data_IF_759994324346
#
_entry.id   IF_759994324346
#
_cell.length_a   1.000
_cell.length_b   1.000
_cell.length_c   1.000
_cell.angle_alpha   90.00
_cell.angle_beta   90.00
_cell.angle_gamma   90.00
#
_symmetry.space_group_name_H-M   'P 1'
#
loop_
_entity.id
_entity.type
_entity.pdbx_description
1 polymer ?
#
# COMPACT_ATOMS: atom_id res chain seq x y z
N UNK A 1 6.89 -17.05 -11.00
CA UNK A 1 5.64 -16.10 -10.01
C UNK A 1 4.50 -17.34 -10.44
N UNK A 2 3.34 -17.52 -9.35
CA UNK A 2 2.07 -18.27 -9.44
C UNK A 2 1.66 -17.87 -10.38
N UNK A 3 1.65 -16.67 -10.45
CA UNK A 3 0.03 -15.44 -10.96
C UNK A 3 0.52 -16.00 -12.60
N UNK A 4 2.15 -15.89 -13.03
CA UNK A 4 2.79 -15.91 -14.58
C UNK A 4 2.66 -17.48 -14.86
N UNK A 5 2.59 -18.56 -13.94
CA UNK A 5 2.52 -19.76 -14.42
C UNK A 5 0.81 -20.18 -14.34
N UNK A 6 -0.09 -19.56 -13.90
CA UNK A 6 -1.59 -19.84 -13.92
C UNK A 6 -1.95 -18.95 -15.76
N UNK A 7 -1.56 -17.86 -16.19
CA UNK A 7 -1.38 -17.07 -16.80
C UNK A 7 -1.09 -17.58 -18.43
N UNK A 8 0.15 -18.43 -18.04
CA UNK A 8 0.70 -19.66 -19.11
C UNK A 8 0.17 -20.57 -19.21
N UNK A 9 -0.05 -21.43 -18.55
CA UNK A 9 -1.11 -22.82 -18.70
C UNK A 9 -2.76 -22.18 -19.26
N UNK A 10 -3.08 -20.98 -18.86
CA UNK A 10 -4.49 -20.38 -19.17
C UNK A 10 -3.99 -19.92 -20.39
N UNK A 11 -3.23 -19.26 -21.28
CA UNK A 11 -2.64 -19.58 -22.79
C UNK A 11 -2.55 -20.40 -23.64
N UNK A 12 -1.81 -21.26 -22.93
CA UNK A 12 -1.93 -23.04 -23.62
C UNK A 12 -3.10 -23.38 -24.08
N UNK A 13 -3.92 -23.71 -22.28
CA UNK A 13 -5.11 -24.16 -22.30
C UNK A 13 -6.01 -23.41 -23.49
N UNK A 14 -6.01 -22.79 -23.92
CA UNK A 14 -7.15 -22.01 -24.91
C UNK A 14 -6.48 -21.73 -26.14
N UNK A 15 -5.22 -21.67 -26.88
CA UNK A 15 -4.21 -21.47 -27.81
C UNK A 15 -4.54 -22.13 -29.09
N UNK A 16 -5.45 -23.51 -28.93
CA UNK A 16 -6.15 -24.39 -30.14
C UNK A 16 -7.67 -24.66 -30.27
N UNK A 17 -8.26 -23.58 -28.57
CA UNK A 17 -9.73 -23.61 -29.15
C UNK A 17 -10.41 -22.93 -29.80
N UNK A 18 -11.36 -23.33 -30.58
CA UNK A 18 -11.84 -22.20 -30.72
C UNK A 18 -12.80 -20.89 -29.85
N UNK A 19 -12.81 -19.91 -29.96
CA UNK A 19 -13.52 -18.49 -29.02
C UNK A 19 -15.10 -19.61 -28.58
N UNK A 20 -15.46 -20.24 -29.11
CA UNK A 20 -16.90 -19.94 -28.53
C UNK A 20 -16.09 -21.56 -27.10
N UNK A 21 -15.08 -21.96 -27.16
CA UNK A 21 -14.65 -23.14 -26.25
C UNK A 21 -13.52 -22.61 -25.19
N UNK A 22 -13.46 -21.44 -25.41
CA UNK A 22 -12.25 -20.71 -24.94
C UNK A 22 -12.92 -20.42 -23.20
N UNK A 23 -11.52 -20.68 -22.54
CA UNK A 23 -12.48 -20.63 -21.17
C UNK A 23 -11.98 -19.01 -20.37
N UNK A 24 -12.68 -18.19 -19.43
CA UNK A 24 -12.28 -17.09 -19.28
C UNK A 24 -11.62 -17.27 -18.15
N UNK A 25 -10.67 -16.34 -18.44
CA UNK A 25 -9.30 -16.55 -17.21
C UNK A 25 -9.99 -16.63 -15.76
N UNK A 26 -11.29 -15.96 -15.12
CA UNK A 26 -11.71 -16.05 -14.08
C UNK A 26 -12.53 -17.27 -13.84
N UNK A 27 -12.59 -18.34 -14.77
CA UNK A 27 -13.83 -19.81 -14.53
C UNK A 27 -12.14 -20.51 -14.31
N UNK A 28 -11.59 -19.87 -15.62
CA UNK A 28 -10.16 -21.04 -15.32
C UNK A 28 -8.87 -20.64 -13.88
N UNK A 29 -8.95 -19.45 -13.17
CA UNK A 29 -8.46 -19.55 -11.91
C UNK A 29 -9.65 -20.21 -10.99
N UNK A 30 -11.16 -20.01 -10.91
CA UNK A 30 -11.65 -20.82 -9.91
C UNK A 30 -11.21 -21.84 -10.28
N UNK A 31 -11.37 -22.90 -11.28
CA UNK A 31 -10.91 -24.55 -11.10
C UNK A 31 -9.57 -24.83 -10.56
N UNK A 32 -8.57 -24.20 -10.86
CA UNK A 32 -7.37 -24.18 -9.87
C UNK A 32 -7.75 -23.98 -8.45
N UNK A 33 -8.46 -22.73 -8.04
CA UNK A 33 -8.73 -22.40 -6.83
C UNK A 33 -9.50 -23.68 -5.65
N UNK A 34 -10.50 -24.29 -6.55
CA UNK A 34 -11.38 -25.41 -6.04
C UNK A 34 -10.18 -26.92 -5.94
N UNK A 35 -9.20 -26.82 -7.04
CA UNK A 35 -8.18 -28.00 -7.30
C UNK A 35 -7.56 -27.97 -5.75
N UNK A 36 -6.87 -26.71 -5.40
CA UNK A 36 -5.96 -26.11 -4.34
C UNK A 36 -6.84 -26.72 -3.04
N UNK A 37 -8.37 -26.05 -3.06
CA UNK A 37 -9.26 -26.35 -2.05
C UNK A 37 -8.96 -27.65 -1.60
N UNK A 38 -9.61 -28.58 -2.31
CA UNK A 38 -9.20 -29.89 -2.03
C UNK A 38 -7.79 -30.31 -1.87
N UNK A 39 -7.10 -30.27 -2.06
CA UNK A 39 -5.43 -30.88 -1.95
C UNK A 39 -4.98 -30.25 -0.52
N UNK A 40 -5.72 -28.74 0.00
CA UNK A 40 -5.50 -28.67 1.09
C UNK A 40 -6.23 -29.68 2.09
N UNK A 41 -7.46 -29.87 1.96
CA UNK A 41 -8.38 -30.41 2.35
C UNK A 41 -8.03 -31.78 2.61
N UNK A 42 -7.58 -32.52 1.66
CA UNK A 42 -6.58 -33.87 1.87
C UNK A 42 -5.16 -34.06 2.73
N UNK A 43 -4.29 -32.84 2.62
CA UNK A 43 -3.06 -32.63 3.74
C UNK A 43 -3.32 -32.28 4.74
N UNK A 44 -4.78 -31.19 5.31
CA UNK A 44 -5.25 -31.24 6.91
C UNK A 44 -5.49 -32.45 7.15
N UNK A 45 -6.17 -33.33 6.48
CA UNK A 45 -6.44 -34.76 7.04
C UNK A 45 -5.39 -36.05 6.77
N UNK A 46 -4.11 -35.56 6.44
CA UNK A 46 -2.78 -35.89 6.37
C UNK A 46 -1.73 -35.21 7.40
N UNK A 47 -2.87 -34.48 8.27
CA UNK A 47 -1.97 -33.85 9.32
C UNK A 47 -0.43 -33.16 8.80
N UNK A 48 -0.40 -32.49 7.63
CA UNK A 48 0.29 -32.10 6.91
C UNK A 48 0.04 -30.79 6.56
N UNK A 49 0.32 -29.73 7.82
CA UNK A 49 -0.35 -28.61 7.93
C UNK A 49 0.92 -27.59 7.50
N UNK A 50 1.87 -27.66 6.84
CA UNK A 50 2.82 -26.75 6.46
C UNK A 50 2.31 -26.36 4.93
N UNK A 51 1.87 -27.88 3.98
CA UNK A 51 1.73 -28.00 2.87
C UNK A 51 0.46 -27.61 2.63
N UNK A 52 -0.59 -27.63 3.30
CA UNK A 52 -1.79 -27.29 3.33
C UNK A 52 -2.00 -26.01 3.75
N UNK A 53 -1.27 -25.16 4.28
CA UNK A 53 -1.03 -23.59 4.21
C UNK A 53 -0.52 -23.19 3.25
N UNK A 54 0.69 -23.58 2.37
CA UNK A 54 0.91 -23.37 1.14
C UNK A 54 -0.35 -24.06 -0.03
N UNK A 55 -1.11 -24.34 -0.13
CA UNK A 55 -2.10 -24.39 -0.82
C UNK A 55 -3.29 -23.66 -0.64
N UNK A 56 -3.66 -23.14 0.43
CA UNK A 56 -4.76 -21.91 1.15
C UNK A 56 -3.61 -20.88 0.44
N UNK A 57 -2.43 -20.77 0.46
CA UNK A 57 -2.13 -19.49 -0.55
C UNK A 57 -2.21 -19.49 -1.70
N UNK A 58 -2.49 -20.63 -2.68
CA UNK A 58 -2.51 -20.86 -3.84
C UNK A 58 -4.23 -20.37 -4.18
N UNK A 59 -4.60 -20.69 -3.22
CA UNK A 59 -6.58 -20.37 -3.08
C UNK A 59 -6.60 -18.91 -3.60
N UNK A 60 -5.68 -17.93 -2.53
CA UNK A 60 -5.45 -16.77 -2.15
C UNK A 60 -5.72 -15.97 -3.45
N UNK A 61 -4.49 -16.43 -3.96
CA UNK A 61 -3.82 -15.82 -5.45
C UNK A 61 -5.01 -16.11 -6.53
N UNK A 62 -5.59 -17.46 -6.88
CA UNK A 62 -6.62 -17.29 -7.66
C UNK A 62 -8.17 -16.51 -7.15
N UNK A 63 -8.48 -16.67 -6.28
CA UNK A 63 -9.24 -15.64 -5.65
C UNK A 63 -8.93 -14.09 -6.51
N UNK A 64 -7.73 -13.95 -6.21
CA UNK A 64 -7.48 -12.29 -6.36
C UNK A 64 -7.20 -12.45 -8.26
N UNK A 65 -7.33 -13.45 -8.32
CA UNK A 65 -7.32 -13.55 -10.12
C UNK A 65 -8.34 -13.42 -10.78
N UNK A 66 -9.33 -14.08 -10.25
CA UNK A 66 -11.31 -14.32 -9.94
C UNK A 66 -11.54 -12.97 -9.65
N UNK A 67 -11.21 -11.80 -8.55
CA UNK A 67 -11.50 -10.89 -8.11
C UNK A 67 -11.13 -9.89 -9.10
N UNK A 68 -10.04 -9.58 -9.68
CA UNK A 68 -10.00 -8.55 -10.71
C UNK A 68 -10.34 -8.96 -12.52
N UNK A 69 -10.77 -10.35 -13.01
CA UNK A 69 -11.13 -10.06 -13.25
C UNK A 69 -12.83 -9.34 -13.59
N UNK A 70 -13.37 -10.08 -12.46
CA UNK A 70 -14.50 -9.98 -12.28
C UNK A 70 -15.18 -8.33 -12.33
N UNK A 71 -14.31 -7.85 -11.72
CA UNK A 71 -14.65 -6.24 -11.59
C UNK A 71 -14.01 -5.52 -13.07
N UNK A 72 -13.07 -6.12 -14.08
CA UNK A 72 -12.79 -5.29 -15.16
C UNK A 72 -14.32 -5.96 -16.43
N UNK A 73 -14.88 -6.46 -16.02
CA UNK A 73 -15.63 -6.77 -16.67
C UNK A 73 -16.78 -5.26 -16.63
N UNK A 74 -17.39 -4.81 -17.47
CA UNK A 74 -18.07 -3.61 -18.11
C UNK A 74 -19.53 -3.68 -17.61
N UNK A 75 -19.67 -2.37 -16.76
CA UNK A 75 -21.16 -2.30 -15.51
C UNK A 75 -22.15 -2.19 -16.49
N UNK A 76 -23.29 -2.67 -15.76
CA UNK A 76 -24.61 -2.95 -16.15
C UNK A 76 -24.78 -1.78 -16.30
N UNK A 77 -25.61 -0.84 -17.53
CA UNK A 77 -26.45 0.36 -17.08
C UNK A 77 -27.68 0.03 -16.18
N UNK A 78 -28.04 1.01 -15.32
CA UNK A 78 -28.83 0.92 -14.20
C UNK A 78 -30.49 1.14 -14.78
N UNK A 79 -30.80 -0.14 -15.23
CA UNK A 79 -32.61 -0.02 -15.47
C UNK A 79 -33.58 -0.55 -14.47
N UNK A 80 -32.68 -1.41 -13.65
CA UNK A 80 -33.77 -2.05 -12.61
C UNK A 80 -33.10 -2.52 -11.04
N UNK A 81 -33.46 -2.63 -10.31
CA UNK A 81 -32.93 -2.85 -8.74
C UNK A 81 -31.38 -4.22 -8.44
N UNK A 82 -31.58 -4.83 -9.57
CA UNK A 82 -31.15 -5.94 -9.56
C UNK A 82 -29.45 -5.81 -10.62
N UNK A 83 -30.02 -4.61 -11.04
CA UNK A 83 -28.28 -4.03 -12.06
C UNK A 83 -27.48 -3.35 -11.33
N UNK A 84 -28.46 -2.57 -10.04
CA UNK A 84 -27.91 -1.80 -9.11
C UNK A 84 -26.50 -2.67 -7.68
N UNK A 85 -27.34 -3.41 -7.75
CA UNK A 85 -26.93 -4.45 -7.05
C UNK A 85 -25.64 -5.56 -7.87
N UNK A 86 -26.26 -5.61 -8.83
CA UNK A 86 -24.43 -5.99 -9.45
C UNK A 86 -23.97 -5.26 -9.67
N UNK A 87 -23.46 -3.95 -9.71
CA UNK A 87 -23.20 -2.37 -9.94
C UNK A 87 -22.05 -2.54 -8.13
N UNK A 88 -22.95 -2.21 -7.41
CA UNK A 88 -22.40 -2.36 -5.68
C UNK A 88 -21.75 -3.53 -5.62
N UNK A 89 -21.94 -5.29 -6.05
CA UNK A 89 -20.91 -6.45 -5.65
C UNK A 89 -19.73 -6.22 -6.61
N UNK A 90 -20.02 -5.36 -7.55
CA UNK A 90 -18.85 -5.07 -8.42
C UNK A 90 -17.85 -3.90 -7.48
N UNK A 91 -18.06 -3.06 -7.14
CA UNK A 91 -17.30 -2.00 -6.07
C UNK A 91 -16.61 -3.27 -5.17
N UNK A 92 -17.18 -3.82 -3.89
CA UNK A 92 -17.23 -4.62 -3.05
C UNK A 92 -16.02 -5.69 -3.50
N UNK A 93 -16.19 -6.54 -5.02
CA UNK A 93 -15.06 -7.35 -5.49
C UNK A 93 -13.64 -6.56 -5.82
N UNK A 94 -14.36 -5.00 -6.12
CA UNK A 94 -12.69 -4.61 -6.26
C UNK A 94 -12.15 -4.24 -4.42
N UNK A 95 -12.94 -4.10 -3.95
CA UNK A 95 -12.09 -3.59 -2.02
C UNK A 95 -11.85 -4.64 -1.93
N UNK A 96 -12.41 -6.07 -2.05
CA UNK A 96 -11.71 -7.52 -1.89
C UNK A 96 -10.53 -7.45 -2.73
N UNK A 97 -10.63 -7.50 -3.83
CA UNK A 97 -9.40 -7.63 -4.74
C UNK A 97 -8.03 -6.36 -4.32
N UNK A 98 -8.33 -5.30 -4.04
CA UNK A 98 -7.60 -4.23 -2.77
C UNK A 98 -7.08 -4.79 -1.80
N UNK A 99 -7.84 -5.26 -1.10
CA UNK A 99 -7.66 -5.70 0.35
C UNK A 99 -6.89 -7.17 -0.06
N UNK A 100 -6.61 -8.13 -0.44
CA UNK A 100 -6.42 -9.41 -1.13
C UNK A 100 -4.71 -8.93 -1.79
N UNK A 101 -4.84 -7.97 -2.73
CA UNK A 101 -3.76 -7.53 -2.81
C UNK A 101 -2.37 -7.29 -1.95
N UNK A 102 -2.84 -6.22 -0.94
CA UNK A 102 -2.77 -5.56 -0.26
C UNK A 102 -2.00 -6.43 0.86
N UNK A 103 -2.68 -7.66 1.17
CA UNK A 103 -1.85 -8.89 2.29
C UNK A 103 -1.10 -9.51 1.79
N UNK A 104 -1.49 -9.79 -0.13
CA UNK A 104 0.04 -10.22 -0.46
C UNK A 104 0.99 -9.43 -0.47
N UNK A 105 1.06 -8.36 -0.49
CA UNK A 105 2.61 -7.88 -0.42
C UNK A 105 2.63 -7.54 1.14
N UNK A 106 1.90 -7.27 1.77
CA UNK A 106 2.27 -7.13 3.60
C UNK A 106 2.76 -8.38 4.06
N UNK A 107 2.44 -9.69 3.89
CA UNK A 107 2.47 -10.92 4.48
C UNK A 107 2.28 -12.52 3.24
N UNK A 108 2.58 -11.97 2.59
CA UNK A 108 1.97 -13.32 1.15
C UNK A 108 0.77 -14.15 1.97
N UNK A 109 -0.40 -13.37 2.11
CA UNK A 109 -2.02 -13.57 2.30
C UNK A 109 -1.69 -14.26 3.86
N UNK A 110 -1.43 -13.70 4.56
CA UNK A 110 -1.48 -14.20 6.30
C UNK A 110 -0.21 -15.30 6.23
N UNK A 111 0.99 -16.02 5.68
CA UNK A 111 1.68 -16.86 6.00
C UNK A 111 3.19 -16.81 6.26
N UNK A 112 3.33 -14.97 6.30
CA UNK A 112 5.01 -15.08 6.04
C UNK A 112 4.55 -14.11 7.42
N UNK A 113 5.39 -14.43 8.76
CA UNK A 113 5.10 -13.93 10.40
C UNK A 113 5.95 -13.11 10.04
N UNK A 114 7.29 -13.43 9.56
CA UNK A 114 8.51 -12.51 9.44
C UNK A 114 8.14 -11.19 8.90
N UNK A 115 7.48 -10.99 7.36
CA UNK A 115 7.25 -10.25 6.27
C UNK A 115 6.16 -9.01 7.36
N UNK A 116 5.17 -9.52 7.76
CA UNK A 116 4.13 -8.73 8.68
C UNK A 116 4.61 -7.94 9.58
N UNK A 117 5.84 -8.52 10.39
CA UNK A 117 6.34 -8.15 11.24
C UNK A 117 7.46 -7.17 10.91
N UNK A 118 8.38 -7.17 10.02
CA UNK A 118 9.17 -6.17 9.20
C UNK A 118 8.23 -5.34 8.57
N UNK A 119 6.89 -4.86 8.12
CA UNK A 119 5.83 -4.16 8.03
C UNK A 119 5.80 -3.46 8.71
N UNK A 120 5.56 -4.07 9.99
CA UNK A 120 4.69 -3.23 11.21
C UNK A 120 5.87 -2.88 11.51
N UNK A 121 6.91 -2.98 11.76
CA UNK A 121 8.01 -1.57 12.28
C UNK A 121 8.41 -0.73 11.23
N UNK A 122 8.46 -0.96 9.99
CA UNK A 122 8.18 -0.41 8.90
C UNK A 122 7.59 0.92 9.24
N UNK A 123 6.47 0.50 9.31
CA UNK A 123 4.63 1.80 9.74
C UNK A 123 5.86 2.35 10.68
N UNK A 124 5.95 2.07 12.00
CA UNK A 124 5.98 2.65 13.16
C UNK A 124 7.04 3.49 12.95
N UNK A 125 8.09 3.15 12.49
CA UNK A 125 9.16 4.21 12.30
C UNK A 125 8.87 5.28 10.95
N UNK A 126 8.11 4.69 9.84
CA UNK A 126 7.67 5.98 9.18
C UNK A 126 6.82 6.78 10.08
N UNK A 127 5.56 6.17 10.47
CA UNK A 127 5.04 7.88 11.56
C UNK A 127 6.16 8.54 12.58
N UNK A 128 6.92 7.52 12.94
CA UNK A 128 7.76 8.87 14.05
C UNK A 128 8.41 9.80 13.26
N UNK A 129 8.60 9.04 12.09
CA UNK A 129 9.04 10.46 11.37
C UNK A 129 8.71 11.45 11.03
N UNK A 130 7.62 11.28 10.43
CA UNK A 130 6.39 12.19 10.50
C UNK A 130 6.25 13.00 11.54
N UNK A 131 6.00 12.43 12.78
CA UNK A 131 5.73 12.91 14.00
C UNK A 131 6.87 13.67 14.51
N UNK A 132 8.05 13.24 14.21
CA UNK A 132 9.22 14.09 14.45
C UNK A 132 9.68 15.53 13.90
N UNK A 133 9.16 14.98 12.11
CA UNK A 133 9.31 16.09 11.11
C UNK A 133 8.44 17.10 11.25
N UNK A 134 7.18 16.38 11.90
CA UNK A 134 5.78 17.63 12.19
C UNK A 134 6.30 18.70 13.59
N UNK A 135 7.35 17.84 14.74
CA UNK A 135 7.47 18.48 15.84
C UNK A 135 9.08 19.43 15.06
N UNK A 136 9.76 19.27 14.70
CA UNK A 136 10.84 19.94 13.95
C UNK A 136 10.74 21.17 13.88
N UNK A 137 9.82 20.90 12.40
CA UNK A 137 9.21 22.15 11.79
C UNK A 137 8.13 23.01 12.80
N UNK A 138 7.42 22.69 13.87
CA UNK A 138 6.50 23.65 14.53
C UNK A 138 7.67 24.09 16.22
N UNK A 139 8.85 23.76 16.17
CA UNK A 139 9.96 23.46 17.51
C UNK A 139 10.29 25.02 17.67
N UNK A 140 10.02 26.10 16.59
CA UNK A 140 10.67 27.51 16.68
C UNK A 140 9.13 28.27 17.46
N UNK A 141 8.24 27.24 17.33
CA UNK A 141 6.85 28.33 17.62
C UNK A 141 5.63 27.31 18.32
N UNK A 142 6.57 27.06 19.96
CA UNK A 142 5.04 26.23 20.94
C UNK A 142 5.15 27.26 22.20
N UNK A 143 5.16 28.31 21.85
CA UNK A 143 4.51 29.92 22.38
C UNK A 143 3.47 30.48 21.24
N UNK A 144 2.94 30.19 22.44
CA UNK A 144 1.46 30.79 22.25
C UNK A 144 0.85 30.75 21.00
N UNK A 145 -0.54 30.25 21.34
CA UNK A 145 -1.99 29.87 20.11
C UNK A 145 -2.11 31.06 18.93
N UNK A 146 -0.99 31.99 18.68
CA UNK A 146 -1.11 32.68 18.19
C UNK A 146 0.03 33.02 16.99
N UNK A 147 0.61 31.66 17.58
CA UNK A 147 1.74 31.33 16.11
C UNK A 147 1.16 30.38 15.65
N UNK A 148 -0.05 29.90 15.40
CA UNK A 148 -0.75 29.20 14.35
C UNK A 148 -0.55 29.83 12.84
N UNK A 149 -1.06 31.31 13.35
CA UNK A 149 -1.32 31.67 12.12
C UNK A 149 -0.01 32.30 11.34
N UNK A 150 1.31 31.79 11.97
CA UNK A 150 2.25 32.22 11.31
C UNK A 150 3.00 30.71 10.82
N UNK A 151 2.54 29.75 11.18
CA UNK A 151 2.59 28.35 10.62
C UNK A 151 2.15 28.37 9.18
N UNK A 152 0.91 28.82 9.06
CA UNK A 152 0.25 29.15 7.59
C UNK A 152 1.35 30.37 6.89
N UNK A 153 1.46 31.44 7.46
CA UNK A 153 2.44 32.46 7.22
C UNK A 153 3.94 31.96 6.52
N UNK A 154 4.12 31.12 6.92
CA UNK A 154 5.48 30.14 6.50
C UNK A 154 5.90 29.45 5.63
N UNK A 155 4.80 28.34 5.61
CA UNK A 155 4.46 27.47 4.61
C UNK A 155 3.45 28.57 3.17
N UNK A 156 3.16 29.39 3.63
CA UNK A 156 2.65 30.77 2.44
C UNK A 156 3.67 31.35 1.75
N UNK A 157 5.22 31.74 2.55
CA UNK A 157 6.73 31.90 1.94
C UNK A 157 7.01 31.08 0.99
N UNK A 158 6.69 29.27 0.89
CA UNK A 158 6.98 27.91 0.43
C UNK A 158 6.33 27.85 -0.12
N UNK A 159 4.88 28.91 -0.57
CA UNK A 159 3.36 28.12 -1.18
C UNK A 159 3.85 28.52 -2.58
N UNK A 160 4.71 29.18 -3.16
CA UNK A 160 4.75 29.23 -4.51
C UNK A 160 6.03 28.04 -5.11
N UNK A 161 6.72 27.94 -4.13
CA UNK A 161 7.47 26.64 -4.71
C UNK A 161 5.99 24.99 -3.81
N UNK A 162 5.76 25.35 -3.25
CA UNK A 162 5.42 23.70 -3.29
C UNK A 162 4.10 23.82 -4.13
N UNK A 163 3.47 25.17 -4.84
CA UNK A 163 2.88 24.87 -5.72
C UNK A 163 3.54 24.32 -7.17
N UNK A 164 4.98 25.20 -7.49
CA UNK A 164 5.04 24.81 -8.42
C UNK A 164 6.19 23.79 -8.44
N UNK A 165 6.92 22.92 -7.13
CA UNK A 165 7.11 22.19 -7.17
C UNK A 165 5.62 20.82 -7.58
N UNK A 166 4.46 21.41 -7.18
CA UNK A 166 3.34 19.78 -7.24
C UNK A 166 3.07 20.15 -8.35
N UNK A 167 3.19 21.27 -8.90
CA UNK A 167 2.18 21.47 -10.60
C UNK A 167 3.89 20.67 -11.67
N UNK A 168 4.72 20.78 -11.30
CA UNK A 168 5.91 20.33 -11.98
C UNK A 168 5.98 18.62 -11.85
N UNK A 169 5.77 17.82 -10.50
CA UNK A 169 5.50 16.77 -10.41
C UNK A 169 4.97 16.32 -11.10
N UNK A 170 3.28 17.23 -10.72
CA UNK A 170 1.90 16.83 -11.88
C UNK A 170 2.11 16.84 -13.32
N UNK A 171 3.42 17.34 -13.75
CA UNK A 171 3.26 17.38 -15.35
C UNK A 171 4.38 16.16 -15.13
N UNK A 172 5.17 16.31 -15.23
CA UNK A 172 6.26 15.70 -15.59
C UNK A 172 5.84 13.86 -14.71
N UNK A 173 5.63 14.07 -13.79
CA UNK A 173 4.74 12.59 -13.16
C UNK A 173 3.88 11.91 -14.76
N UNK A 174 2.38 12.78 -14.85
CA UNK A 174 1.67 12.93 -15.90
C UNK A 174 2.42 12.14 -16.88
N UNK A 175 3.29 12.84 -17.58
CA UNK A 175 4.45 12.68 -18.79
C UNK A 175 5.15 11.12 -18.55
N UNK A 176 5.79 10.94 -17.56
CA UNK A 176 6.12 10.05 -17.07
C UNK A 176 5.25 8.57 -16.84
N UNK A 177 3.75 8.75 -16.66
CA UNK A 177 2.39 7.70 -16.14
C UNK A 177 2.72 7.09 -17.95
N UNK A 178 2.24 8.13 -18.67
CA UNK A 178 2.29 7.85 -20.06
C UNK A 178 3.35 7.05 -20.83
N UNK A 179 4.42 7.64 -20.22
CA UNK A 179 5.33 7.20 -21.02
C UNK A 179 5.66 5.54 -20.48
N UNK A 180 5.88 5.45 -19.00
CA UNK A 180 5.61 3.91 -18.54
C UNK A 180 4.23 3.20 -19.31
N UNK A 181 2.78 3.74 -19.88
CA UNK A 181 1.73 2.93 -20.02
C UNK A 181 2.55 2.72 -21.53
N UNK A 182 3.01 3.59 -22.27
CA UNK A 182 3.57 2.60 -23.80
C UNK A 182 4.58 2.33 -23.86
N UNK A 183 5.33 2.31 -22.84
CA UNK A 183 6.68 1.39 -22.54
C UNK A 183 6.16 0.10 -21.91
N UNK A 184 4.96 -0.10 -21.38
CA UNK A 184 3.95 -1.58 -20.82
C UNK A 184 3.89 -2.04 -21.98
N UNK A 185 3.09 -1.44 -22.93
CA UNK A 185 2.86 -2.00 -24.30
C UNK A 185 3.53 -2.94 -25.14
N UNK A 186 4.79 -2.01 -25.29
CA UNK A 186 6.12 -2.59 -25.88
C UNK A 186 6.98 -3.74 -25.17
N UNK A 187 6.41 -3.50 -24.05
CA UNK A 187 7.68 -4.76 -23.31
C UNK A 187 7.44 -6.14 -23.32
N UNK A 188 6.62 -6.53 -24.39
CA UNK A 188 6.20 -7.99 -24.54
C UNK A 188 6.85 -8.78 -25.39
N UNK A 189 7.93 -8.32 -25.43
CA UNK A 189 9.56 -9.14 -26.36
C UNK A 189 10.62 -8.31 -25.33
N UNK A 190 11.63 -9.72 -25.61
CA UNK A 190 13.09 -9.66 -25.64
C UNK A 190 13.31 -9.73 -23.81
N UNK A 191 14.06 -10.81 -23.56
CA UNK A 191 14.75 -11.59 -22.71
C UNK A 191 16.30 -11.09 -22.77
N UNK A 192 16.92 -11.59 -21.33
CA UNK A 192 18.35 -11.66 -21.38
C UNK A 192 19.48 -11.02 -21.21
N UNK A 193 20.35 -11.24 -19.86
CA UNK A 193 21.36 -11.05 -19.54
C UNK A 193 22.69 -10.35 -18.96
N UNK A 194 22.42 -10.37 -17.70
CA UNK A 194 23.63 -10.08 -16.48
C UNK A 194 24.83 -10.26 -16.82
N UNK A 195 25.63 -8.70 -15.87
CA UNK A 195 26.54 -8.82 -15.26
C UNK A 195 26.27 -8.31 -13.98
N UNK A 196 26.46 -9.03 -12.47
CA UNK A 196 25.82 -9.04 -11.63
C UNK A 196 25.83 -8.06 -10.33
N UNK A 197 27.17 -7.45 -9.65
CA UNK A 197 26.81 -6.95 -8.93
C UNK A 197 26.46 -5.14 -8.65
N UNK A 198 27.41 -4.40 -9.24
CA UNK A 198 27.57 -2.90 -9.17
C UNK A 198 26.25 -2.59 -10.18
N UNK A 199 26.14 -3.04 -11.23
CA UNK A 199 24.68 -3.11 -12.05
C UNK A 199 23.63 -3.05 -11.40
N UNK A 200 23.45 -3.93 -10.50
CA UNK A 200 22.29 -4.37 -10.05
C UNK A 200 22.15 -3.79 -8.81
N UNK A 201 23.12 -3.22 -8.32
CA UNK A 201 22.99 -2.21 -6.97
C UNK A 201 22.08 -1.06 -7.38
N UNK A 202 22.86 -0.61 -8.64
CA UNK A 202 22.46 0.98 -9.08
C UNK A 202 20.87 0.81 -9.99
N UNK A 203 20.86 -0.36 -10.37
CA UNK A 203 19.36 -0.59 -10.98
C UNK A 203 18.21 -0.36 -9.68
N UNK A 204 18.93 -1.31 -8.75
CA UNK A 204 17.93 -1.37 -7.33
C UNK A 204 17.63 -0.06 -6.83
N UNK A 205 18.44 0.82 -6.57
CA UNK A 205 18.69 1.66 -6.12
C UNK A 205 17.60 3.31 -7.14
N UNK A 206 17.94 2.55 -8.57
CA UNK A 206 16.78 3.56 -8.91
C UNK A 206 15.56 3.03 -9.43
N UNK A 207 15.43 1.96 -9.00
CA UNK A 207 13.49 1.37 -8.86
C UNK A 207 13.42 1.86 -7.62
N UNK A 208 14.08 1.90 -6.37
CA UNK A 208 14.01 3.02 -5.56
C UNK A 208 13.28 4.28 -5.32
N UNK A 209 14.05 4.73 -6.62
CA UNK A 209 13.82 6.20 -6.30
C UNK A 209 12.49 6.20 -6.95
N UNK A 210 12.26 5.87 -8.59
CA UNK A 210 11.00 5.49 -9.67
C UNK A 210 9.84 4.95 -8.37
N UNK A 211 10.15 4.23 -7.41
CA UNK A 211 8.40 3.75 -6.76
C UNK A 211 8.36 4.85 -5.50
N UNK A 212 9.22 5.66 -5.18
CA UNK A 212 8.57 6.91 -4.01
C UNK A 212 8.62 8.44 -5.13
N UNK A 213 9.37 8.16 -6.21
CA UNK A 213 8.71 9.46 -6.94
C UNK A 213 7.05 8.85 -7.02
N UNK A 214 6.92 7.95 -7.69
CA UNK A 214 5.31 7.49 -7.39
C UNK A 214 4.52 8.14 -6.74
N UNK A 215 4.67 7.39 -5.84
CA UNK A 215 4.36 7.67 -4.23
C UNK A 215 4.64 9.49 -3.74
N UNK A 216 5.10 10.10 -3.77
CA UNK A 216 4.91 11.57 -3.88
C UNK A 216 4.04 12.17 -5.05
N UNK A 217 3.90 11.85 -6.16
CA UNK A 217 3.29 12.45 -7.21
C UNK A 217 1.69 12.44 -6.73
N UNK A 218 1.08 11.10 -6.03
CA UNK A 218 -0.02 10.82 -5.64
C UNK A 218 -0.67 11.90 -4.94
N UNK A 219 -0.11 11.96 -3.93
CA UNK A 219 -0.47 13.53 -3.12
C UNK A 219 -0.20 14.31 -3.71
N UNK A 220 0.69 14.71 -4.70
CA UNK A 220 0.98 16.54 -5.42
C UNK A 220 -0.40 16.46 -6.39
N UNK A 221 -0.90 14.98 -6.90
CA UNK A 221 -2.20 15.54 -7.85
C UNK A 221 -3.44 15.76 -6.95
N UNK A 222 -3.16 14.88 -5.46
CA UNK A 222 -4.55 15.17 -4.78
C UNK A 222 -4.43 16.20 -4.24
N UNK A 223 -3.44 17.58 -3.98
CA UNK A 223 -3.31 18.74 -3.34
C UNK A 223 -3.82 19.22 -4.70
N UNK A 224 -3.31 19.07 -6.00
CA UNK A 224 -4.06 20.30 -6.82
C UNK A 224 -5.39 19.81 -7.33
N UNK A 225 -6.15 18.49 -7.29
CA UNK A 225 -6.87 18.51 -7.20
C UNK A 225 -8.16 18.73 -6.22
N UNK A 226 -7.61 18.90 -5.17
CA UNK A 226 -8.88 18.66 -4.13
C UNK A 226 -8.55 19.98 -3.17
N UNK A 227 -7.20 21.16 -3.81
CA UNK A 227 -6.98 22.25 -3.19
C UNK A 227 -7.97 23.14 -3.54
N UNK A 228 -8.49 22.72 -5.17
CA UNK A 228 -9.48 23.33 -5.84
C UNK A 228 -11.17 23.55 -5.40
N UNK A 229 -11.46 22.09 -5.10
CA UNK A 229 -12.40 21.73 -4.41
C UNK A 229 -12.14 22.28 -2.83
N UNK A 230 -11.31 22.51 -1.94
CA UNK A 230 -11.20 23.24 -0.63
C UNK A 230 -11.40 24.48 -0.98
N UNK A 231 -11.03 25.41 -2.05
CA UNK A 231 -11.69 26.65 -2.12
C UNK A 231 -13.13 26.78 -2.67
N UNK A 232 -13.66 25.69 -2.81
CA UNK A 232 -14.85 25.95 -3.17
C UNK A 232 -16.27 25.68 -1.84
N UNK A 233 -15.63 24.66 -1.18
CA UNK A 233 -16.04 24.93 0.51
C UNK A 233 -15.81 25.79 1.30
N UNK A 234 -15.29 27.00 0.96
CA UNK A 234 -14.33 27.67 1.85
C UNK A 234 -13.38 27.18 3.00
N UNK A 235 -13.13 26.14 2.81
CA UNK A 235 -11.82 25.49 3.44
C UNK A 235 -10.52 26.64 3.27
N UNK A 236 -10.36 26.42 4.82
CA UNK A 236 -8.93 27.05 4.95
C UNK A 236 -7.44 26.87 4.23
N UNK A 237 -6.87 27.39 4.18
CA UNK A 237 -5.49 27.01 3.50
C UNK A 237 -4.79 25.70 3.66
N UNK A 238 -5.18 25.16 5.39
CA UNK A 238 -4.76 24.45 6.40
C UNK A 238 -5.13 23.16 6.24
N UNK A 239 -6.47 23.07 5.20
CA UNK A 239 -7.06 21.96 4.82
C UNK A 239 -5.98 21.03 3.16
N UNK A 240 -5.20 21.68 2.23
CA UNK A 240 -4.42 21.46 1.46
C UNK A 240 -3.20 20.79 2.03
N UNK A 241 -2.37 21.70 2.85
CA UNK A 241 -1.31 20.90 3.18
C UNK A 241 -1.62 20.15 4.33
N UNK A 242 -2.73 19.82 5.10
CA UNK A 242 -3.02 18.86 5.92
C UNK A 242 -3.10 17.84 4.80
N UNK A 243 -4.02 17.82 3.57
CA UNK A 243 -4.46 16.81 2.47
C UNK A 243 -2.72 16.19 2.04
N UNK A 244 -2.12 17.08 1.56
CA UNK A 244 -0.88 16.82 1.59
C UNK A 244 -0.21 15.05 2.31
N UNK A 245 0.38 16.00 3.26
CA UNK A 245 0.80 15.50 4.55
C UNK A 245 0.69 13.80 4.75
N UNK A 246 -1.05 14.14 4.75
CA UNK A 246 -1.46 12.93 5.55
C UNK A 246 -1.55 11.69 4.27
N UNK A 247 -1.59 12.19 2.80
CA UNK A 247 -1.75 11.46 1.65
C UNK A 247 -0.46 10.72 1.55
N UNK A 248 0.76 11.93 1.96
CA UNK A 248 2.12 10.96 1.17
C UNK A 248 2.54 10.04 2.64
N UNK A 249 1.85 10.72 3.97
CA UNK A 249 2.26 9.06 4.58
C UNK A 249 1.89 7.98 4.00
N UNK A 250 0.24 7.88 3.59
CA UNK A 250 -0.02 7.04 3.27
C UNK A 250 0.36 6.37 1.80
N UNK A 251 0.93 6.72 1.24
CA UNK A 251 1.47 6.38 -0.41
C UNK A 251 2.71 6.47 -0.15
N UNK A 252 3.50 6.47 0.89
CA UNK A 252 4.86 6.34 1.07
C UNK A 252 4.80 4.67 1.75
N UNK A 253 3.94 4.64 3.02
CA UNK A 253 3.89 3.41 3.05
C UNK A 253 3.47 2.09 2.01
N UNK A 254 2.53 2.56 1.62
CA UNK A 254 2.03 1.43 0.60
C UNK A 254 3.43 1.22 -0.37
N UNK A 255 3.88 2.43 -0.82
CA UNK A 255 4.95 2.31 -1.85
C UNK A 255 6.13 1.19 -1.08
N UNK A 256 6.60 1.67 0.29
CA UNK A 256 7.80 0.54 0.80
C UNK A 256 6.53 -0.48 0.78
N UNK A 257 5.70 -1.03 1.24
CA UNK A 257 5.32 -2.31 1.45
C UNK A 257 5.50 -2.84 -0.12
N UNK A 258 5.09 -2.00 -0.70
CA UNK A 258 4.63 -2.62 -2.66
C UNK A 258 6.50 -2.46 -3.68
N UNK A 259 6.96 -2.09 -2.46
CA UNK A 259 8.58 -1.48 -3.44
C UNK A 259 9.00 -3.00 -3.94
N UNK A 260 9.23 -2.92 -5.56
CA UNK A 260 10.02 -4.06 -6.16
C UNK A 260 11.70 -4.25 -5.90
N UNK A 261 12.33 -3.17 -5.32
CA UNK A 261 13.91 -2.58 -4.98
C UNK A 261 13.71 -3.68 -3.44
N UNK A 262 14.67 -4.83 -4.13
CA UNK A 262 15.01 -5.73 -2.88
C UNK A 262 16.08 -5.10 -2.01
N UNK A 263 17.09 -4.77 -2.25
CA UNK A 263 18.80 -4.13 -1.23
C UNK A 263 18.02 -2.83 -0.74
N UNK A 264 17.75 -2.01 -1.62
CA UNK A 264 17.62 -0.49 -1.03
C UNK A 264 16.31 -0.40 -0.05
N UNK A 265 15.18 -1.28 -0.49
CA UNK A 265 13.85 -0.73 -0.79
C UNK A 265 13.53 -2.03 0.45
N UNK A 266 13.92 -2.65 0.85
CA UNK A 266 13.95 -3.62 1.97
C UNK A 266 14.70 -4.24 2.76
N UNK A 267 16.26 -4.21 2.47
CA UNK A 267 17.16 -4.46 3.47
C UNK A 267 17.45 -3.31 3.96
N UNK A 268 18.02 -2.30 3.48
CA UNK A 268 18.81 -0.94 3.79
C UNK A 268 17.42 0.08 4.53
N UNK A 269 16.35 0.18 4.21
CA UNK A 269 14.90 1.18 4.33
C UNK A 269 14.69 0.03 5.79
N UNK A 270 14.85 -1.20 5.71
CA UNK A 270 14.24 -1.46 7.25
C UNK A 270 15.49 -1.71 8.32
N UNK A 271 16.42 -1.94 8.04
CA UNK A 271 17.61 -1.40 9.25
C UNK A 271 17.72 0.18 9.79
N UNK A 272 17.67 0.74 8.88
CA UNK A 272 17.24 1.91 9.41
C UNK A 272 15.45 2.70 10.06
N UNK A 273 14.50 1.66 9.68
CA UNK A 273 13.29 1.58 10.45
C UNK A 273 13.39 0.53 12.22
N UNK A 274 14.57 -0.23 12.09
CA UNK A 274 14.61 -0.62 13.18
C UNK A 274 15.29 -0.07 14.28
N UNK A 275 16.45 0.86 14.20
CA UNK A 275 17.18 1.68 14.42
C UNK A 275 16.00 2.91 15.35
N UNK A 276 15.46 3.20 13.90
CA UNK A 276 14.06 4.43 14.28
C UNK A 276 13.37 3.86 15.38
N UNK A 277 12.49 2.85 15.17
CA UNK A 277 11.83 2.00 15.92
C UNK A 277 12.18 1.73 17.60
N UNK A 278 13.78 1.21 17.75
CA UNK A 278 14.67 1.38 18.90
C UNK A 278 14.89 3.11 19.65
N UNK A 279 14.82 3.81 18.72
CA UNK A 279 15.13 5.10 19.38
C UNK A 279 13.86 5.46 19.92
N UNK A 280 12.61 4.78 19.20
CA UNK A 280 11.31 5.41 19.75
C UNK A 280 11.23 4.70 21.18
N UNK A 281 11.30 3.81 20.99
CA UNK A 281 11.24 2.66 21.88
C UNK A 281 11.73 2.85 23.35
N UNK A 282 12.79 3.93 22.95
CA UNK A 282 13.70 4.32 24.04
C UNK A 282 13.17 5.61 24.51
N UNK A 283 13.34 6.32 23.57
CA UNK A 283 12.65 7.50 23.54
C UNK A 283 10.91 8.42 23.83
N UNK A 284 10.35 7.70 23.44
CA UNK A 284 8.76 8.17 23.37
C UNK A 284 7.94 6.94 22.88
N UNK A 285 7.79 5.86 24.10
CA UNK A 285 6.73 4.84 23.64
C UNK A 285 5.62 4.88 23.22
N UNK A 286 5.19 5.98 23.85
CA UNK A 286 3.53 6.40 23.45
C UNK A 286 3.72 6.61 22.05
N UNK A 287 4.31 7.19 21.76
CA UNK A 287 4.46 7.16 19.81
C UNK A 287 4.29 5.59 18.69
N UNK A 288 4.10 4.65 19.47
CA UNK A 288 4.00 3.38 18.93
C UNK A 288 2.61 2.88 18.92
N UNK A 289 2.01 3.31 19.83
CA UNK A 289 0.83 2.84 19.61
C UNK A 289 -0.28 4.56 20.27
N UNK A 290 -0.77 5.21 19.93
CA UNK A 290 -0.98 6.60 19.64
C UNK A 290 -2.18 6.60 21.30
N UNK A 291 -3.59 5.63 20.93
CA UNK A 291 -4.68 5.47 21.84
C UNK A 291 -3.42 4.56 23.42
N UNK A 292 -2.43 4.12 23.19
CA UNK A 292 -1.87 4.34 24.53
C UNK A 292 -0.95 5.60 25.14
N UNK A 293 -0.36 6.19 24.08
CA UNK A 293 -0.29 7.60 24.82
C UNK A 293 -1.12 8.02 25.71
N UNK A 294 -2.32 8.11 24.91
CA UNK A 294 -3.82 8.63 25.22
C UNK A 294 -4.29 8.51 26.74
N UNK A 295 -3.75 6.72 26.81
CA UNK A 295 -4.26 6.58 28.26
C UNK A 295 -3.35 6.58 29.08
N UNK A 296 -1.98 6.80 28.77
CA UNK A 296 -0.87 7.01 29.84
C UNK A 296 -0.86 8.13 30.08
N UNK A 297 -0.80 9.45 29.34
CA UNK A 297 -0.60 10.77 29.93
C UNK A 297 -1.47 11.45 29.34
N UNK A 298 -2.14 12.24 30.19
CA UNK A 298 -2.58 13.64 30.28
C UNK A 298 -2.28 14.72 28.60
N UNK A 299 -3.47 15.39 28.41
CA UNK A 299 -3.72 16.03 27.20
C UNK A 299 -1.91 16.74 26.77
N UNK A 300 -1.10 16.07 26.25
CA UNK A 300 0.25 16.75 25.77
C UNK A 300 -0.52 17.39 24.20
N UNK A 301 0.17 19.34 24.64
CA UNK A 301 -0.38 19.98 23.76
C UNK A 301 0.04 19.79 22.39
N UNK A 302 0.67 18.73 22.11
CA UNK A 302 1.42 18.52 20.77
C UNK A 302 0.23 17.84 19.98
N UNK A 303 -0.88 17.33 20.34
CA UNK A 303 -1.62 16.65 19.77
C UNK A 303 -2.65 17.57 19.07
N UNK A 304 -2.72 19.13 19.45
CA UNK A 304 -4.09 19.97 18.86
C UNK A 304 -4.20 20.22 17.63
N UNK A 305 -3.16 19.66 16.57
CA UNK A 305 -2.69 20.20 15.23
C UNK A 305 -3.90 19.60 14.58
N UNK A 306 -4.89 19.70 13.92
CA UNK A 306 -6.13 19.32 12.94
C UNK A 306 -5.33 17.93 11.96
N UNK A 307 -3.78 18.36 11.22
CA UNK A 307 -3.49 17.51 10.34
C UNK A 307 -2.63 16.56 11.22
N UNK A 308 -1.81 16.26 12.39
CA UNK A 308 -1.21 15.25 13.64
C UNK A 308 -2.44 14.69 13.64
N UNK A 309 -3.72 15.09 14.04
CA UNK A 309 -4.53 14.05 14.31
C UNK A 309 -5.08 12.99 13.16
N UNK A 310 -5.49 14.15 12.21
CA UNK A 310 -5.79 12.81 10.90
C UNK A 310 -4.82 12.11 10.56
N UNK A 311 -3.21 12.19 11.21
CA UNK A 311 -2.09 11.26 11.04
C UNK A 311 -2.44 10.42 12.13
N UNK A 312 -2.60 10.55 12.85
CA UNK A 312 -3.03 9.82 14.53
C UNK A 312 -3.98 8.41 13.37
N UNK A 313 -4.94 9.32 13.35
CA UNK A 313 -6.44 7.87 12.78
C UNK A 313 -5.88 7.54 11.85
N UNK A 314 -4.98 7.69 10.99
CA UNK A 314 -4.85 7.01 9.86
C UNK A 314 -3.64 6.18 9.84
N UNK A 315 -2.65 6.03 10.66
CA UNK A 315 -2.01 5.31 11.47
C UNK A 315 -2.27 4.36 12.32
N UNK A 316 -3.51 4.70 12.83
CA UNK A 316 -4.17 3.73 13.68
C UNK A 316 -5.23 2.88 12.81
N UNK A 317 -5.37 3.00 11.69
CA UNK A 317 -6.40 2.17 10.86
C UNK A 317 -5.50 1.54 10.51
N UNK A 318 -4.01 2.02 9.87
CA UNK A 318 -2.91 1.22 8.91
C UNK A 318 -2.55 0.30 10.01
N UNK A 319 -2.00 0.83 11.43
CA UNK A 319 -1.86 -0.20 12.71
C UNK A 319 -2.71 -1.65 13.18
N UNK A 320 -3.94 -1.14 12.42
CA UNK A 320 -5.16 -2.14 13.15
C UNK A 320 -5.33 -3.32 11.80
N UNK A 321 -5.04 -2.63 10.73
CA UNK A 321 -4.99 -3.88 9.70
C UNK A 321 -3.86 -4.48 9.54
N UNK A 322 -2.74 -4.12 10.00
CA UNK A 322 -1.39 -5.03 10.23
C UNK A 322 -1.42 -5.67 10.96
N UNK A 323 -1.57 -5.33 12.49
CA UNK A 323 -1.96 -5.87 13.64
C UNK A 323 -3.11 -7.50 13.42
N UNK A 324 -4.42 -7.02 12.50
CA UNK A 324 -4.96 -8.53 12.05
C UNK A 324 -4.75 -9.64 11.36
N UNK A 325 -3.42 -8.72 10.40
CA UNK A 325 -2.58 -9.43 9.52
C UNK A 325 -1.71 -10.19 10.76
N UNK A 326 -0.76 -9.30 11.49
CA UNK A 326 -0.10 -10.67 12.52
C UNK A 326 -1.02 -11.47 12.98
N UNK A 327 -1.75 -11.47 13.42
CA UNK A 327 -2.56 -12.07 14.16
C UNK A 327 -3.10 -13.18 13.49
N UNK A 328 -3.68 -13.67 12.47
CA UNK A 328 -3.96 -14.05 11.81
C UNK A 328 -3.04 -15.16 11.16
N UNK A 329 -1.45 -14.32 10.63
CA UNK A 329 -0.58 -15.10 10.38
C UNK A 329 -0.10 -15.89 11.58
N UNK A 330 0.07 -15.31 12.85
CA UNK A 330 0.73 -16.01 13.80
C UNK A 330 0.09 -17.30 14.39
N UNK A 331 -1.49 -17.45 14.53
CA UNK A 331 -2.33 -18.06 14.67
C UNK A 331 -2.21 -19.37 13.41
N UNK A 332 -1.93 -19.10 12.28
CA UNK A 332 -1.59 -19.99 11.45
C UNK A 332 -0.25 -21.03 11.92
N UNK A 333 0.92 -19.95 11.85
CA UNK A 333 2.27 -20.72 12.01
C UNK A 333 2.46 -21.11 13.50
N UNK A 334 1.83 -20.90 14.69
CA UNK A 334 1.55 -21.88 15.84
C UNK A 334 0.97 -22.80 15.74
N UNK A 335 0.02 -22.80 14.98
CA UNK A 335 -0.32 -24.34 14.61
C UNK A 335 0.14 -25.68 14.11
N UNK A 336 1.41 -25.02 13.38
CA UNK A 336 2.28 -25.94 13.02
C UNK A 336 3.89 -25.97 13.59
N UNK A 337 3.88 -27.15 13.86
CA UNK A 337 5.10 -27.09 15.10
C UNK A 337 6.20 -26.97 13.60
N UNK A 338 7.49 -26.40 13.44
CA UNK A 338 8.55 -26.12 12.64
C UNK A 338 9.54 -27.77 12.82
#
# INVERSE_FOLDING_TARGET
>A
NLEEKIEQEYEEFNKNKKEEDQKSLDKFANDFRDSFRTFKSALIKDNNALDASNFHKYELYCKEIELKESWNKKGKNVSNMTDLETNVSRIRDFMDFLLLGFYRKLCDHHTDFLKVFNNLILLIALYALFVFGFTWLHNDKLEDTRAILTLFGFFDKFRLYFDIISAIFAVFGCGFFVWKLNSYEKKNNVSKKQNINFIYIIGDFLNLIKSLFFASFIPCVFYVLFSLFGFFLNLGKDFGYSLLINTLFVSLYICLVHTKSLFFGRYVVLIFSYIGFIIMLIKQPNVIHPLIGKIANESDKFFNYPSLIVLNILYTILLALVLFSLQKTARKNSIVPS
#
